data_IF_301192142722
#
_entry.id   IF_301192142722
#
_cell.length_a   1.000
_cell.length_b   1.000
_cell.length_c   1.000
_cell.angle_alpha   90.00
_cell.angle_beta   90.00
_cell.angle_gamma   90.00
#
_symmetry.space_group_name_H-M   'P 1'
#
loop_
_entity.id
_entity.type
_entity.pdbx_description
1 polymer ?
#
# COMPACT_ATOMS: atom_id res chain seq x y z
N UNK A 1 -50.69 -17.23 54.65
CA UNK A 1 -51.13 -16.00 54.84
C UNK A 1 -50.20 -15.45 54.03
N UNK A 2 -50.35 -14.51 52.84
CA UNK A 2 -50.47 -13.49 51.87
C UNK A 2 -49.88 -14.04 50.56
N UNK A 3 -50.91 -14.15 49.24
CA UNK A 3 -50.58 -12.94 48.37
C UNK A 3 -49.86 -12.11 47.88
N UNK A 4 -49.20 -12.97 46.21
CA UNK A 4 -49.53 -11.26 45.51
C UNK A 4 -49.47 -12.50 43.88
N UNK A 5 -50.08 -12.16 43.07
CA UNK A 5 -49.65 -12.07 41.47
C UNK A 5 -48.52 -11.58 40.57
N UNK A 6 -49.04 -12.54 39.50
CA UNK A 6 -49.69 -12.81 38.28
C UNK A 6 -49.03 -12.20 37.12
N UNK A 7 -48.82 -12.54 36.15
CA UNK A 7 -49.19 -12.60 34.84
C UNK A 7 -49.15 -13.74 33.54
N UNK A 8 -50.19 -13.15 33.07
CA UNK A 8 -50.19 -14.36 31.89
C UNK A 8 -49.52 -13.89 31.05
N UNK A 9 -48.52 -14.38 29.90
CA UNK A 9 -48.34 -14.03 28.40
C UNK A 9 -48.28 -14.94 27.79
N UNK A 10 -48.84 -15.13 26.74
CA UNK A 10 -49.12 -15.98 25.57
C UNK A 10 -48.01 -15.87 24.64
N UNK A 11 -46.92 -17.28 24.76
CA UNK A 11 -46.39 -17.60 23.55
C UNK A 11 -46.47 -18.29 22.12
N UNK A 12 -46.78 -16.46 21.39
CA UNK A 12 -47.22 -17.18 20.00
C UNK A 12 -46.21 -17.54 19.77
N UNK A 13 -46.03 -19.28 18.99
CA UNK A 13 -45.08 -20.00 18.13
C UNK A 13 -45.55 -18.82 16.95
N UNK A 14 -44.24 -18.56 16.50
CA UNK A 14 -44.42 -18.07 15.14
C UNK A 14 -43.04 -18.75 14.41
N UNK A 15 -42.78 -20.00 13.58
CA UNK A 15 -41.81 -20.67 13.04
C UNK A 15 -40.78 -19.61 12.49
N UNK A 16 -40.10 -18.77 12.97
CA UNK A 16 -38.58 -18.62 11.73
C UNK A 16 -38.38 -19.38 11.34
N UNK A 17 -37.70 -20.13 10.31
CA UNK A 17 -36.73 -20.09 9.51
C UNK A 17 -35.65 -19.81 9.75
N UNK A 18 -34.88 -20.36 10.20
CA UNK A 18 -33.14 -19.87 10.68
C UNK A 18 -32.20 -20.02 9.10
N UNK A 19 -32.49 -18.88 8.43
CA UNK A 19 -31.70 -19.03 7.19
C UNK A 19 -30.47 -19.13 7.67
N UNK A 20 -29.38 -19.82 7.82
CA UNK A 20 -28.11 -19.62 8.12
C UNK A 20 -27.57 -19.03 6.54
N UNK A 21 -27.34 -17.64 6.96
CA UNK A 21 -26.74 -16.73 6.09
C UNK A 21 -25.11 -16.95 6.73
N UNK A 22 -24.78 -18.03 5.61
CA UNK A 22 -22.93 -18.04 5.16
C UNK A 22 -22.78 -16.75 4.98
N UNK A 23 -21.95 -16.24 5.77
CA UNK A 23 -20.88 -14.91 5.85
C UNK A 23 -19.99 -15.80 5.09
N UNK A 24 -19.48 -15.94 3.85
CA UNK A 24 -18.53 -16.34 3.13
C UNK A 24 -17.07 -15.15 3.77
N UNK A 25 -16.45 -15.38 3.94
CA UNK A 25 -15.29 -14.45 4.41
C UNK A 25 -14.68 -14.13 3.20
N UNK A 26 -14.60 -13.13 2.82
CA UNK A 26 -13.82 -12.56 1.59
C UNK A 26 -12.07 -12.75 1.55
N UNK A 27 -11.60 -14.29 1.91
CA UNK A 27 -10.08 -14.52 1.84
C UNK A 27 -10.13 -14.81 0.87
N UNK A 28 -10.12 -13.76 -0.26
CA UNK A 28 -9.28 -13.86 -1.17
C UNK A 28 -8.20 -14.84 -1.77
N UNK A 29 -8.32 -16.11 -2.45
CA UNK A 29 -7.10 -16.55 -2.58
C UNK A 29 -5.98 -15.94 -3.03
N UNK A 30 -4.38 -15.95 -2.51
CA UNK A 30 -3.45 -15.19 -3.26
C UNK A 30 -2.89 -15.78 -4.73
N UNK A 31 -3.19 -16.68 -4.93
CA UNK A 31 -2.75 -17.78 -6.17
C UNK A 31 -3.46 -17.26 -7.35
N UNK A 32 -3.45 -16.59 -8.24
CA UNK A 32 -3.53 -16.54 -9.25
C UNK A 32 -4.16 -14.91 -9.25
N UNK A 33 -3.95 -13.74 -8.23
CA UNK A 33 -4.16 -12.49 -8.23
C UNK A 33 -3.77 -11.52 -9.58
N UNK A 34 -2.91 -12.05 -10.02
CA UNK A 34 -3.03 -11.05 -11.38
C UNK A 34 -3.96 -11.61 -12.45
N UNK A 35 -3.99 -12.67 -12.44
CA UNK A 35 -5.09 -13.34 -13.70
C UNK A 35 -6.64 -12.19 -13.54
N UNK A 36 -6.82 -11.89 -12.10
CA UNK A 36 -8.06 -11.58 -11.91
C UNK A 36 -8.08 -10.45 -12.11
N UNK A 37 -6.97 -9.28 -11.76
CA UNK A 37 -6.69 -8.10 -12.13
C UNK A 37 -6.56 -7.92 -13.43
N UNK A 38 -5.63 -8.69 -14.23
CA UNK A 38 -5.82 -8.59 -15.78
C UNK A 38 -6.98 -8.43 -16.48
N UNK A 39 -8.18 -9.21 -15.75
CA UNK A 39 -9.45 -9.52 -16.34
C UNK A 39 -10.16 -8.11 -15.74
N UNK A 40 -9.74 -7.51 -14.67
CA UNK A 40 -10.43 -6.35 -14.66
C UNK A 40 -9.82 -4.64 -15.28
N UNK A 41 -8.64 -5.40 -15.99
CA UNK A 41 -8.00 -4.37 -16.43
C UNK A 41 -9.00 -3.36 -18.20
N UNK A 42 -8.85 -2.07 -17.68
CA UNK A 42 -9.63 -1.19 -18.52
C UNK A 42 -8.52 -0.16 -19.23
N UNK A 43 -8.18 0.77 -20.30
CA UNK A 43 -7.68 1.62 -20.90
C UNK A 43 -7.75 2.62 -19.90
N UNK A 44 -8.20 3.03 -18.92
CA UNK A 44 -8.45 3.85 -17.96
C UNK A 44 -7.29 3.64 -16.24
N UNK A 45 -6.88 2.46 -16.42
CA UNK A 45 -5.54 1.76 -15.69
C UNK A 45 -3.92 1.53 -16.51
N UNK A 46 -3.20 1.59 -15.56
CA UNK A 46 -2.01 0.94 -15.66
C UNK A 46 -1.31 0.46 -15.09
N UNK A 47 -1.31 -0.92 -14.90
CA UNK A 47 0.01 -2.14 -14.22
C UNK A 47 1.57 -1.59 -14.42
N UNK A 48 1.49 -0.97 -13.24
CA UNK A 48 3.38 -0.69 -13.18
C UNK A 48 3.77 -1.86 -12.13
N UNK A 49 3.87 -2.30 -11.38
CA UNK A 49 3.47 -3.72 -10.70
C UNK A 49 3.11 -4.34 -10.61
N UNK A 50 2.97 -5.99 -10.76
CA UNK A 50 1.86 -7.08 -11.01
C UNK A 50 0.58 -6.07 -11.59
N UNK A 51 -0.17 -6.92 -11.21
CA UNK A 51 -1.64 -6.89 -12.48
C UNK A 51 -1.01 -7.86 -13.55
N UNK A 52 -0.91 -6.66 -14.88
CA UNK A 52 -0.85 -7.11 -15.90
C UNK A 52 0.82 -7.65 -16.54
N UNK A 53 1.71 -6.90 -15.58
CA UNK A 53 3.02 -6.89 -15.08
C UNK A 53 3.52 -7.72 -14.11
N UNK A 54 3.99 -8.89 -14.53
CA UNK A 54 3.63 -9.65 -13.07
C UNK A 54 5.03 -9.58 -12.32
N UNK A 55 4.78 -9.65 -10.84
CA UNK A 55 6.08 -9.34 -10.00
C UNK A 55 7.22 -9.46 -10.19
N UNK A 56 8.25 -9.46 -10.17
CA UNK A 56 10.05 -9.15 -10.42
C UNK A 56 10.72 -9.19 -8.80
N UNK A 57 11.35 -10.05 -7.96
CA UNK A 57 11.87 -9.52 -7.09
C UNK A 57 13.21 -8.58 -7.42
N UNK A 58 13.27 -8.86 -8.48
CA UNK A 58 15.01 -8.10 -9.04
C UNK A 58 14.59 -6.67 -9.32
N UNK A 59 13.39 -6.35 -9.75
CA UNK A 59 13.28 -4.70 -9.85
C UNK A 59 12.99 -3.91 -8.85
N UNK A 60 13.40 -4.67 -7.53
CA UNK A 60 13.11 -4.13 -6.29
C UNK A 60 14.79 -4.40 -5.48
N UNK A 61 14.83 -3.44 -4.89
CA UNK A 61 16.25 -3.67 -3.60
C UNK A 61 15.56 -2.77 -2.56
N UNK A 62 16.63 -3.53 -1.29
CA UNK A 62 16.14 -3.13 -0.09
C UNK A 62 16.52 -1.35 0.33
N UNK A 63 16.45 -0.61 0.72
CA UNK A 63 16.70 0.64 1.53
C UNK A 63 15.86 0.78 3.25
N UNK A 64 17.09 0.28 3.79
CA UNK A 64 16.56 0.42 4.92
C UNK A 64 17.03 1.55 5.94
N UNK A 65 16.68 1.86 7.74
CA UNK A 65 18.20 2.79 8.71
C UNK A 65 19.07 2.20 8.68
N UNK A 66 19.29 1.08 8.48
CA UNK A 66 20.86 0.31 8.55
C UNK A 66 21.82 1.39 7.68
N UNK A 67 21.47 2.29 6.61
CA UNK A 67 22.50 3.17 6.08
C UNK A 67 22.76 4.13 6.51
N UNK A 68 22.29 4.23 7.96
CA UNK A 68 22.02 5.60 8.75
C UNK A 68 22.70 4.92 10.21
N UNK A 69 22.89 3.60 10.48
CA UNK A 69 23.02 2.71 11.82
C UNK A 69 21.96 2.10 12.19
N UNK A 70 20.92 2.01 12.04
CA UNK A 70 19.37 1.39 12.62
C UNK A 70 19.28 0.31 12.10
N UNK A 71 18.24 -0.27 12.98
CA UNK A 71 18.19 -2.27 12.74
C UNK A 71 16.82 -2.85 11.81
N UNK A 72 16.32 -1.59 11.28
CA UNK A 72 15.10 -2.02 10.65
C UNK A 72 15.40 -2.72 9.43
N UNK A 73 14.93 -4.08 8.92
CA UNK A 73 15.24 -4.76 7.89
C UNK A 73 13.52 -4.85 6.83
N UNK A 74 13.66 -5.10 6.16
CA UNK A 74 12.72 -5.51 4.88
C UNK A 74 13.16 -6.12 3.75
N UNK A 75 12.19 -6.66 3.25
CA UNK A 75 12.22 -8.01 2.34
C UNK A 75 11.23 -7.49 1.55
N UNK A 76 11.55 -7.84 -0.18
CA UNK A 76 9.66 -8.13 -1.08
C UNK A 76 9.99 -9.81 -1.28
N UNK A 77 9.13 -10.20 -1.08
CA UNK A 77 9.27 -12.01 -1.80
C UNK A 77 7.81 -12.04 -2.78
N UNK A 78 7.86 -12.21 -4.15
CA UNK A 78 7.44 -12.67 -4.77
C UNK A 78 6.83 -13.93 -4.76
N UNK A 79 5.45 -14.27 -5.09
CA UNK A 79 4.64 -15.53 -4.97
C UNK A 79 5.26 -15.91 -6.35
N UNK A 80 5.18 -17.44 -5.93
CA UNK A 80 5.70 -18.39 -7.29
C UNK A 80 4.67 -18.19 -8.21
N UNK A 81 3.79 -17.71 -8.77
CA UNK A 81 2.78 -17.76 -9.61
C UNK A 81 3.39 -16.02 -10.18
N UNK A 82 4.41 -15.14 -9.21
CA UNK A 82 4.61 -13.67 -9.96
C UNK A 82 2.91 -13.00 -9.44
N UNK A 83 2.00 -13.16 -8.95
CA UNK A 83 0.76 -12.69 -9.16
C UNK A 83 0.61 -11.66 -8.11
N UNK A 84 1.18 -11.67 -7.16
CA UNK A 84 1.91 -10.84 -6.27
C UNK A 84 2.89 -10.58 -5.71
N UNK A 85 3.39 -9.54 -4.48
CA UNK A 85 4.45 -9.64 -3.37
C UNK A 85 3.84 -9.55 -2.15
N UNK A 86 4.83 -9.69 -1.42
CA UNK A 86 4.72 -9.19 0.00
C UNK A 86 5.59 -8.63 0.10
N UNK A 87 5.61 -7.30 0.61
CA UNK A 87 6.60 -6.35 1.94
C UNK A 87 6.37 -6.75 2.98
N UNK A 88 7.49 -7.34 3.67
CA UNK A 88 7.57 -7.85 5.29
C UNK A 88 8.97 -7.47 5.75
N UNK A 89 9.22 -7.82 7.15
CA UNK A 89 9.96 -7.51 8.11
C UNK A 89 9.71 -6.56 9.08
N UNK A 90 10.84 -6.57 9.91
CA UNK A 90 10.75 -5.72 11.54
C UNK A 90 11.05 -4.17 11.30
N UNK A 91 10.68 -2.99 12.08
CA UNK A 91 10.27 -1.94 12.08
C UNK A 91 11.12 -2.16 13.30
N UNK A 92 12.58 -1.51 13.57
CA UNK A 92 13.39 -1.02 14.58
C UNK A 92 13.33 0.04 15.58
N UNK A 93 12.84 0.56 16.29
CA UNK A 93 13.01 2.01 16.10
C UNK A 93 14.11 2.26 17.69
N UNK A 94 13.71 1.53 18.54
CA UNK A 94 15.26 1.52 19.72
C UNK A 94 16.29 2.07 19.28
N UNK A 95 16.75 1.84 18.15
CA UNK A 95 18.60 1.97 17.84
C UNK A 95 18.69 3.45 17.52
N UNK A 96 17.24 3.89 17.31
CA UNK A 96 17.85 5.55 16.52
C UNK A 96 16.84 6.38 17.42
N UNK A 97 16.38 5.66 18.77
CA UNK A 97 15.84 7.04 19.67
C UNK A 97 14.19 7.17 18.78
N UNK A 98 13.53 5.97 18.81
CA UNK A 98 12.64 6.29 18.38
C UNK A 98 12.36 6.52 16.87
N UNK A 99 12.89 7.21 15.82
CA UNK A 99 13.21 7.09 14.41
C UNK A 99 13.93 5.44 14.03
N UNK A 100 13.03 5.56 12.50
CA UNK A 100 13.24 4.09 11.72
C UNK A 100 12.39 4.25 10.80
N UNK A 101 12.99 3.31 9.35
CA UNK A 101 12.23 2.70 8.55
C UNK A 101 13.01 1.56 7.67
N UNK A 102 11.69 0.92 7.22
CA UNK A 102 12.40 0.00 6.45
C UNK A 102 11.45 -0.56 4.89
N UNK A 103 12.26 -0.42 3.82
CA UNK A 103 11.36 0.00 2.69
C UNK A 103 12.37 -0.76 1.68
N UNK A 104 11.19 -1.35 0.65
CA UNK A 104 12.02 -1.56 -1.25
C UNK A 104 11.52 -0.34 -1.92
N UNK A 105 12.61 -0.08 -2.53
CA UNK A 105 12.69 0.86 -3.86
C UNK A 105 12.61 -0.45 -4.68
N UNK A 106 12.40 0.08 -6.12
CA UNK A 106 12.43 -0.02 -7.35
C UNK A 106 13.81 -0.01 -7.62
N UNK A 107 14.33 -1.03 -8.57
CA UNK A 107 15.82 -0.13 -8.87
C UNK A 107 16.05 0.79 -9.94
N UNK A 108 17.43 1.59 -9.68
CA UNK A 108 17.46 2.38 -11.09
C UNK A 108 17.16 1.64 -12.20
N UNK A 109 16.35 2.89 -13.31
CA UNK A 109 16.40 2.97 -14.30
C UNK A 109 17.34 3.19 -14.98
N UNK A 110 17.56 3.08 -16.01
CA UNK A 110 18.59 2.94 -17.28
C UNK A 110 18.54 4.46 -17.45
N UNK A 111 19.92 4.82 -17.64
CA UNK A 111 20.48 6.67 -17.92
C UNK A 111 19.50 6.62 -19.20
N UNK A 112 18.88 8.11 -18.71
CA UNK A 112 17.59 9.10 -19.42
C UNK A 112 16.25 8.56 -19.71
N UNK A 113 15.89 7.34 -18.47
CA UNK A 113 14.62 6.74 -19.12
C UNK A 113 13.93 7.30 -17.48
N UNK A 114 12.43 7.12 -18.19
CA UNK A 114 11.59 7.73 -16.76
C UNK A 114 10.31 7.06 -17.09
N UNK A 115 9.54 6.93 -16.38
CA UNK A 115 7.71 6.77 -16.60
C UNK A 115 6.98 8.47 -16.94
N UNK A 116 6.62 8.12 -18.12
CA UNK A 116 5.84 9.04 -18.58
C UNK A 116 4.08 8.85 -18.30
N UNK A 117 3.56 9.31 -16.99
CA UNK A 117 2.41 9.08 -16.63
C UNK A 117 1.19 10.18 -16.68
N UNK A 118 1.47 11.19 -17.51
CA UNK A 118 0.83 12.22 -17.98
C UNK A 118 -0.59 11.94 -18.46
N UNK A 119 -0.86 10.94 -18.63
CA UNK A 119 -2.60 10.69 -19.02
C UNK A 119 -3.45 9.89 -17.62
N UNK A 120 -2.60 10.07 -16.73
CA UNK A 120 -3.04 9.40 -15.56
C UNK A 120 -2.95 10.90 -14.37
N UNK A 121 -3.80 10.27 -13.58
CA UNK A 121 -4.75 11.51 -12.28
C UNK A 121 -3.59 11.08 -10.99
N UNK A 122 -3.75 9.89 -10.80
CA UNK A 122 -2.53 9.25 -9.46
C UNK A 122 -2.66 7.98 -9.91
N UNK A 123 -2.18 7.13 -8.66
CA UNK A 123 -1.73 5.99 -8.13
C UNK A 123 -2.17 5.15 -7.18
N UNK A 124 -2.69 3.80 -7.47
CA UNK A 124 -3.36 3.07 -7.08
C UNK A 124 -2.15 1.81 -6.67
N UNK A 125 -2.90 1.64 -5.48
CA UNK A 125 -1.92 -0.32 -4.85
C UNK A 125 -2.96 -0.92 -4.26
N UNK A 126 -2.93 -2.26 -5.13
CA UNK A 126 -4.24 -3.10 -4.45
C UNK A 126 -3.95 -3.93 -3.49
N UNK A 127 -4.33 -4.38 -1.89
CA UNK A 127 -3.75 -4.31 -1.15
C UNK A 127 -4.71 -6.10 -0.83
N UNK A 128 -4.59 -7.06 -0.96
CA UNK A 128 -4.56 -8.47 -1.13
C UNK A 128 -5.42 -8.80 0.58
N UNK A 129 -4.09 -8.77 1.55
CA UNK A 129 -4.00 -8.74 3.07
C UNK A 129 -3.56 -7.56 3.73
N UNK A 130 -4.01 -6.68 4.78
CA UNK A 130 -3.23 -6.04 5.16
C UNK A 130 -2.78 -6.28 6.64
N UNK A 131 -2.37 -5.47 7.61
CA UNK A 131 -2.19 -6.17 8.99
C UNK A 131 -2.26 -4.92 9.86
N UNK A 132 -2.89 -3.89 9.80
CA UNK A 132 -3.39 -2.46 10.21
C UNK A 132 -1.93 -1.64 10.65
N UNK A 133 -0.83 -1.66 9.90
CA UNK A 133 0.05 -0.83 9.91
C UNK A 133 0.02 0.77 8.88
N UNK A 134 0.41 1.17 9.42
CA UNK A 134 0.72 2.91 8.35
C UNK A 134 1.79 2.63 7.84
N UNK A 135 1.49 2.65 6.03
CA UNK A 135 2.57 2.69 5.08
C UNK A 135 2.82 4.16 4.29
N UNK A 136 3.92 3.84 3.54
CA UNK A 136 4.08 4.86 2.84
C UNK A 136 4.02 4.09 1.03
N UNK A 137 3.94 4.79 0.11
CA UNK A 137 3.86 5.29 -1.37
C UNK A 137 4.62 6.12 -1.86
N UNK A 138 5.91 6.12 -1.71
CA UNK A 138 6.85 7.23 -2.26
C UNK A 138 7.59 7.11 -3.82
N UNK A 139 7.73 8.48 -4.48
CA UNK A 139 7.57 8.40 -6.15
C UNK A 139 9.21 9.73 -6.02
N UNK A 140 9.93 9.31 -7.13
CA UNK A 140 10.67 10.51 -7.08
C UNK A 140 10.93 10.81 -8.86
N UNK A 141 11.27 11.99 -8.97
CA UNK A 141 11.49 12.56 -10.13
C UNK A 141 13.00 12.65 -10.66
N UNK A 142 13.91 12.57 -9.75
CA UNK A 142 15.81 12.24 -10.05
C UNK A 142 15.85 11.46 -10.27
N UNK A 143 17.04 11.23 -11.29
CA UNK A 143 17.62 10.20 -11.62
C UNK A 143 18.56 9.34 -10.16
N UNK A 144 18.28 8.13 -10.04
CA UNK A 144 18.83 7.87 -8.53
C UNK A 144 20.33 7.56 -9.06
N UNK A 145 20.97 8.75 -8.88
CA UNK A 145 22.66 8.41 -8.97
C UNK A 145 23.25 7.22 -7.31
N UNK A 146 24.18 6.50 -8.07
CA UNK A 146 24.65 5.97 -7.53
C UNK A 146 25.97 7.00 -6.54
N UNK A 147 26.48 6.90 -5.65
CA UNK A 147 27.66 7.19 -5.01
C UNK A 147 28.91 6.25 -5.44
N UNK A 148 29.99 6.42 -5.58
CA UNK A 148 31.11 5.77 -5.44
C UNK A 148 31.17 4.18 -4.50
N UNK A 149 30.57 4.28 -3.12
CA UNK A 149 30.18 3.09 -1.95
C UNK A 149 28.86 2.66 -2.64
N UNK A 150 28.08 3.41 -3.44
CA UNK A 150 27.20 2.01 -4.04
C UNK A 150 25.88 2.70 -3.64
N UNK A 151 25.66 3.43 -2.70
CA UNK A 151 24.98 4.00 -1.86
C UNK A 151 23.80 5.27 -3.09
N UNK A 152 22.71 5.07 -3.03
CA UNK A 152 21.93 6.28 -4.28
C UNK A 152 22.25 7.68 -3.23
N UNK A 153 21.94 8.34 -3.68
CA UNK A 153 21.94 10.21 -3.31
C UNK A 153 20.64 10.10 -2.69
N UNK A 154 20.56 11.05 -1.49
CA UNK A 154 19.79 11.75 -1.14
C UNK A 154 19.04 12.81 -2.04
N UNK A 155 17.43 12.64 -1.87
CA UNK A 155 16.66 13.66 -3.19
C UNK A 155 15.23 13.90 -2.39
N UNK A 156 14.67 14.57 -3.01
CA UNK A 156 13.27 15.04 -2.92
C UNK A 156 12.63 13.61 -3.17
N UNK A 157 11.90 13.32 -2.14
CA UNK A 157 10.73 11.97 -2.31
C UNK A 157 9.58 12.93 -1.70
N UNK A 158 8.49 12.43 -3.28
CA UNK A 158 6.77 12.67 -2.88
C UNK A 158 6.41 11.25 -1.87
N UNK A 159 5.58 11.66 -1.21
CA UNK A 159 4.80 10.74 -0.12
C UNK A 159 3.66 10.55 -0.43
N UNK A 160 2.82 9.46 -0.61
CA UNK A 160 1.63 9.13 -0.06
C UNK A 160 1.43 8.53 1.29
N UNK A 161 0.58 8.40 2.15
CA UNK A 161 0.19 7.32 3.34
C UNK A 161 -0.88 6.87 2.93
N UNK A 162 -0.90 5.68 3.60
CA UNK A 162 -1.91 5.11 4.21
C UNK A 162 -2.28 3.99 5.71
N UNK A 163 -2.92 3.72 5.74
CA UNK A 163 -3.44 2.74 6.85
C UNK A 163 -4.11 1.62 6.32
N UNK A 164 -3.46 0.64 6.82
CA UNK A 164 -4.55 -0.88 6.35
C UNK A 164 -5.14 -1.11 8.01
N UNK A 165 -6.04 -2.46 7.36
CA UNK A 165 -6.88 -3.25 8.88
C UNK A 165 -6.23 -4.23 8.75
N UNK A 166 -6.09 -4.88 9.79
CA UNK A 166 -5.99 -6.21 9.78
C UNK A 166 -6.59 -7.02 9.40
N UNK A 167 -6.34 -8.14 8.17
CA UNK A 167 -6.94 -8.76 7.34
C UNK A 167 -7.71 -7.79 6.18
N UNK A 168 -7.33 -6.74 5.98
CA UNK A 168 -8.36 -6.14 5.07
C UNK A 168 -7.90 -5.96 3.52
N UNK A 169 -8.44 -6.41 2.41
CA UNK A 169 -7.99 -6.21 0.80
C UNK A 169 -8.83 -5.10 0.38
N UNK A 170 -7.99 -4.39 -0.32
CA UNK A 170 -9.06 -3.28 -1.05
C UNK A 170 -7.93 -2.69 -2.15
N UNK A 171 -8.22 -1.38 -2.58
CA UNK A 171 -7.43 -0.70 -3.51
C UNK A 171 -7.09 1.09 -2.85
N UNK A 172 -6.33 1.07 -2.58
CA UNK A 172 -5.72 2.59 -2.15
C UNK A 172 -5.69 3.35 -3.44
N UNK A 173 -6.46 4.57 -3.72
CA UNK A 173 -5.86 5.77 -4.36
C UNK A 173 -5.03 6.94 -4.04
N UNK A 174 -4.13 7.67 -4.57
CA UNK A 174 -3.49 8.61 -4.61
C UNK A 174 -3.60 9.67 -5.38
N UNK A 175 -4.19 10.53 -6.02
CA UNK A 175 -4.02 11.39 -6.70
C UNK A 175 -2.83 12.17 -6.66
N UNK A 176 -1.80 12.32 -7.70
CA UNK A 176 -0.78 13.28 -7.67
C UNK A 176 -0.44 14.30 -6.63
N UNK A 177 -1.68 14.95 -6.91
CA UNK A 177 -1.76 16.47 -5.82
C UNK A 177 -1.68 16.08 -4.32
N UNK A 178 -1.84 15.02 -4.13
CA UNK A 178 -1.99 14.70 -2.39
C UNK A 178 -0.71 14.12 -2.00
N UNK A 179 0.67 13.94 -3.03
CA UNK A 179 1.61 13.87 -2.53
C UNK A 179 2.66 14.78 -1.97
N UNK A 180 3.06 14.76 -0.58
CA UNK A 180 3.84 15.70 -0.17
C UNK A 180 5.06 15.46 -0.23
N UNK A 181 6.12 16.65 -0.57
CA UNK A 181 7.41 16.50 -0.81
C UNK A 181 8.03 16.39 0.54
N UNK A 182 9.20 15.93 0.62
CA UNK A 182 9.84 15.34 1.61
C UNK A 182 11.66 15.21 1.24
N UNK A 183 12.62 15.84 1.96
CA UNK A 183 13.63 15.79 2.30
C UNK A 183 14.35 14.94 3.43
N UNK A 184 15.18 14.14 3.30
CA UNK A 184 15.66 12.76 4.39
C UNK A 184 14.75 12.98 5.57
N UNK A 185 13.19 12.89 5.11
CA UNK A 185 12.17 12.37 6.19
C UNK A 185 11.49 13.78 6.86
N UNK A 186 12.19 14.94 6.79
CA UNK A 186 11.21 16.40 6.70
C UNK A 186 10.65 16.63 5.78
N UNK A 187 9.32 17.48 6.04
CA UNK A 187 8.48 17.94 4.66
C UNK A 187 9.47 19.33 4.18
N UNK A 188 9.41 19.36 2.85
CA UNK A 188 10.23 20.26 1.60
C UNK A 188 8.90 21.30 1.41
N UNK A 189 9.03 22.39 1.75
CA UNK A 189 7.62 23.27 1.11
C UNK A 189 8.20 23.86 0.51
N UNK A 190 9.51 24.47 0.08
CA UNK A 190 10.35 24.46 -0.88
C UNK A 190 10.98 23.63 -1.95
N UNK A 191 10.51 22.68 -2.05
CA UNK A 191 10.30 21.63 -3.10
C UNK A 191 9.53 21.67 -4.13
N UNK A 192 10.45 21.79 -5.73
CA UNK A 192 9.28 21.71 -6.93
C UNK A 192 7.96 20.77 -6.26
N UNK A 193 7.16 21.08 -7.24
CA UNK A 193 5.58 20.12 -7.51
C UNK A 193 6.60 18.66 -8.28
N UNK A 194 5.20 17.62 -7.63
CA UNK A 194 5.90 16.11 -8.37
C UNK A 194 5.28 16.95 -9.96
N UNK A 195 6.48 16.13 -10.62
CA UNK A 195 6.13 15.66 -12.07
C UNK A 195 5.67 14.41 -12.40
N UNK A 196 4.58 14.24 -12.83
CA UNK A 196 4.10 12.79 -13.19
C UNK A 196 4.70 12.65 -15.04
N UNK A 197 5.09 13.21 -15.44
CA UNK A 197 5.88 12.84 -16.68
C UNK A 197 7.31 12.21 -16.90
N UNK A 198 8.01 12.10 -15.54
CA UNK A 198 9.54 12.20 -15.51
C UNK A 198 9.67 11.13 -14.35
N UNK A 199 8.90 10.70 -14.26
CA UNK A 199 9.00 9.53 -12.92
C UNK A 199 10.10 8.45 -12.84
N UNK A 200 11.04 8.63 -11.87
CA UNK A 200 12.05 7.82 -11.91
C UNK A 200 12.13 6.50 -11.12
N UNK A 201 11.76 6.61 -9.77
CA UNK A 201 11.43 5.60 -8.93
C UNK A 201 9.89 5.55 -8.12
N UNK A 202 9.79 4.13 -7.94
CA UNK A 202 8.55 4.17 -6.68
C UNK A 202 9.24 2.98 -5.34
N UNK A 203 8.52 3.50 -4.53
CA UNK A 203 9.08 2.89 -3.14
C UNK A 203 7.64 2.80 -2.23
N UNK A 204 8.20 1.39 -1.58
CA UNK A 204 6.78 0.93 -0.39
C UNK A 204 7.52 1.02 0.95
N UNK A 205 7.12 1.60 1.93
CA UNK A 205 7.89 2.10 3.14
C UNK A 205 7.28 1.65 4.40
N UNK A 206 7.73 1.01 5.13
CA UNK A 206 7.07 1.00 6.48
C UNK A 206 8.03 2.32 7.42
N UNK A 207 7.45 3.13 8.36
CA UNK A 207 8.06 4.08 8.97
C UNK A 207 7.68 4.43 10.32
N UNK A 208 8.53 4.09 11.58
CA UNK A 208 8.08 4.71 13.13
C UNK A 208 7.33 5.94 13.39
N UNK A 209 6.95 7.27 12.36
CA UNK A 209 6.68 8.23 12.69
C UNK A 209 6.93 8.68 14.21
N UNK A 210 8.40 8.25 14.65
CA UNK A 210 9.07 8.89 15.67
C UNK A 210 8.03 7.98 17.01
N UNK A 211 7.83 6.66 16.50
CA UNK A 211 6.92 5.91 17.61
C UNK A 211 5.76 5.96 17.48
N UNK A 212 4.91 6.00 16.88
CA UNK A 212 3.67 5.73 16.39
C UNK A 212 3.92 4.30 16.44
N UNK A 213 4.38 3.62 15.89
CA UNK A 213 4.69 2.03 15.14
C UNK A 213 5.84 1.43 15.10
N UNK A 214 6.00 0.09 15.15
CA UNK A 214 6.98 -0.72 15.09
C UNK A 214 6.58 -2.18 15.46
N UNK A 215 7.61 -3.17 15.36
CA UNK A 215 7.68 -4.29 15.24
C UNK A 215 7.41 -4.85 13.73
N UNK A 216 6.97 -5.89 13.87
CA UNK A 216 6.73 -7.18 12.44
C UNK A 216 5.42 -6.34 11.93
N UNK A 217 5.40 -6.44 10.59
CA UNK A 217 4.88 -5.97 9.17
C UNK A 217 4.86 -6.87 8.08
N UNK A 218 3.47 -6.89 7.69
CA UNK A 218 3.25 -7.89 6.09
C UNK A 218 2.62 -6.96 5.31
N UNK A 219 2.50 -7.08 4.22
CA UNK A 219 1.77 -6.17 3.50
C UNK A 219 1.32 -7.07 1.81
N UNK A 220 0.10 -7.73 1.75
CA UNK A 220 0.49 -8.28 0.49
C UNK A 220 -0.56 -7.75 -1.05
N UNK A 221 0.68 -7.12 -1.62
CA UNK A 221 0.54 -6.71 -2.41
C UNK A 221 0.06 -7.11 -4.36
N UNK A 222 -0.93 -7.05 -4.74
CA UNK A 222 -1.56 -7.43 -6.18
C UNK A 222 -0.99 -6.38 -6.79
N UNK A 223 -0.87 -5.12 -7.13
CA UNK A 223 -0.37 -4.71 -7.86
C UNK A 223 -0.39 -2.92 -7.69
N UNK A 224 0.97 -2.22 -8.24
CA UNK A 224 1.13 -0.39 -8.27
C UNK A 224 0.58 -0.11 -9.81
N UNK A 225 -0.55 0.24 -9.47
CA UNK A 225 -1.28 0.94 -11.07
C UNK A 225 -0.72 2.25 -11.06
N UNK A 226 -1.06 3.41 -12.31
CA UNK A 226 -1.21 4.53 -12.66
C UNK A 226 -2.70 4.43 -13.14
N UNK A 227 -3.64 5.62 -12.46
CA UNK A 227 -4.92 5.38 -12.69
C UNK A 227 -5.77 6.56 -12.78
N UNK A 228 -6.86 6.74 -13.52
CA UNK A 228 -7.38 7.95 -14.01
C UNK A 228 -8.77 8.43 -12.56
N UNK A 229 -8.83 9.42 -12.42
CA UNK A 229 -9.91 9.68 -11.91
C UNK A 229 -11.30 8.99 -12.23
N UNK A 230 -11.70 8.79 -13.43
CA UNK A 230 -12.74 8.15 -14.61
C UNK A 230 -12.73 6.97 -13.91
N UNK A 231 -11.67 6.31 -13.90
CA UNK A 231 -11.25 4.88 -13.03
C UNK A 231 -11.57 4.64 -12.01
N UNK A 232 -11.53 5.90 -10.85
CA UNK A 232 -11.45 5.98 -9.43
C UNK A 232 -13.23 5.86 -9.24
N UNK A 233 -13.79 6.95 -10.36
CA UNK A 233 -15.34 7.48 -10.06
C UNK A 233 -16.20 6.12 -10.20
N UNK A 234 -15.99 5.40 -11.56
CA UNK A 234 -16.76 4.33 -12.06
C UNK A 234 -16.20 2.76 -11.17
N UNK A 235 -15.57 3.15 -10.19
CA UNK A 235 -15.23 1.72 -8.93
C UNK A 235 -15.50 2.17 -7.61
N UNK A 236 -15.95 3.41 -7.43
CA UNK A 236 -15.86 4.14 -6.06
C UNK A 236 -17.64 3.17 -5.84
N UNK A 237 -18.46 2.93 -6.09
CA UNK A 237 -19.41 2.50 -6.22
C UNK A 237 -19.83 0.73 -5.82
N UNK A 238 -18.48 0.50 -6.18
CA UNK A 238 -18.30 -1.10 -5.95
C UNK A 238 -17.73 -1.09 -4.49
N UNK A 239 -17.49 -0.33 -4.05
CA UNK A 239 -16.70 -0.41 -3.00
C UNK A 239 -15.76 -1.27 -2.79
N UNK A 240 -14.34 -0.97 -4.03
CA UNK A 240 -12.96 -1.71 -4.21
C UNK A 240 -12.54 -0.55 -3.59
N UNK A 241 -12.64 0.88 -3.70
CA UNK A 241 -11.78 1.72 -3.41
C UNK A 241 -11.89 1.99 -2.21
N UNK A 242 -10.85 1.75 -1.14
CA UNK A 242 -10.80 2.46 0.61
C UNK A 242 -10.81 3.51 0.82
N UNK A 243 -11.70 4.10 1.13
CA UNK A 243 -11.74 5.33 1.76
C UNK A 243 -11.09 5.91 2.52
N UNK A 244 -9.65 6.72 2.11
CA UNK A 244 -9.01 7.65 3.59
C UNK A 244 -9.19 8.51 4.36
N UNK A 245 -9.43 8.15 5.87
CA UNK A 245 -9.73 9.26 6.59
C UNK A 245 -8.46 10.10 6.14
N UNK A 246 -9.00 11.56 5.76
CA UNK A 246 -7.93 12.76 5.85
C UNK A 246 -7.65 12.85 7.16
N UNK A 247 -6.05 12.59 7.53
CA UNK A 247 -5.57 12.75 8.63
C UNK A 247 -5.44 14.39 8.82
#
# INVERSE_FOLDING_TARGET
>A
MQYYRGAIGVACLVGGMVQATSTSGHGSSMRGAAARIASERTESDLSLYGGDNMWNAADWETVDDRVRGGKSESHLTVLEDGGAAIFHGFLDIETLGGAGFASQRTTPLPAGKSFDLSKYDGLGIRILRGDGKKYALNIKNNELTKRPDGRVESSIEYKAVFTTTDGSDGMYYFPFSTFQAYYRGKISNDAPPLENKSITSFSIMMQSYFGEQKGEFELVIASISAMTDKWVMENSESGVIVEQNKL
#
